data_IF_622567470903
#
_entry.id   IF_622567470903
#
_cell.length_a   1.000
_cell.length_b   1.000
_cell.length_c   1.000
_cell.angle_alpha   90.00
_cell.angle_beta   90.00
_cell.angle_gamma   90.00
#
_symmetry.space_group_name_H-M   'P 1'
#
loop_
_entity.id
_entity.type
_entity.pdbx_description
1 polymer ?
#
# COMPACT_ATOMS: atom_id res chain seq x y z
N UNK A 1 2.06 -31.11 11.00
CA UNK A 1 3.13 -31.83 10.69
C UNK A 1 3.26 -31.08 9.54
N UNK A 2 4.25 -30.19 9.54
CA UNK A 2 4.79 -29.32 8.29
C UNK A 2 5.21 -29.92 7.48
N UNK A 3 5.77 -29.69 6.41
CA UNK A 3 6.26 -29.93 5.07
C UNK A 3 6.57 -28.47 4.33
N UNK A 4 7.70 -27.95 4.76
CA UNK A 4 8.68 -26.90 3.94
C UNK A 4 9.18 -27.62 2.76
N UNK A 5 9.40 -27.27 1.92
CA UNK A 5 10.24 -27.77 0.34
C UNK A 5 10.80 -26.23 -0.26
N UNK A 6 12.31 -26.18 0.82
CA UNK A 6 12.93 -25.42 -0.46
C UNK A 6 13.72 -26.50 -1.03
N UNK A 7 13.78 -25.67 -2.73
CA UNK A 7 14.96 -26.20 -3.72
C UNK A 7 16.01 -25.47 -4.38
N UNK A 8 16.99 -25.66 -4.08
CA UNK A 8 17.68 -24.24 -4.94
C UNK A 8 18.53 -25.12 -6.02
N UNK A 9 18.37 -24.39 -7.17
CA UNK A 9 19.16 -24.52 -8.30
C UNK A 9 19.93 -23.73 -8.99
N UNK A 10 21.33 -23.59 -9.05
CA UNK A 10 21.85 -22.48 -10.08
C UNK A 10 22.54 -23.05 -11.10
N UNK A 11 22.63 -22.12 -11.86
CA UNK A 11 24.10 -22.14 -13.13
C UNK A 11 23.02 -21.11 -14.27
N UNK A 12 24.11 -20.60 -14.46
CA UNK A 12 23.85 -19.05 -15.52
C UNK A 12 24.32 -19.96 -17.23
N UNK A 13 23.84 -19.10 -18.12
CA UNK A 13 24.30 -17.76 -18.31
C UNK A 13 23.71 -17.81 -20.42
N UNK A 14 23.14 -16.46 -20.50
CA UNK A 14 22.89 -15.80 -21.83
C UNK A 14 22.53 -16.65 -23.34
N UNK A 15 21.54 -16.21 -24.27
CA UNK A 15 21.37 -14.98 -25.23
C UNK A 15 19.92 -15.01 -25.97
N UNK A 16 19.86 -12.79 -25.89
CA UNK A 16 18.49 -12.85 -25.97
C UNK A 16 17.71 -13.35 -27.68
N UNK A 17 16.03 -13.10 -27.43
CA UNK A 17 15.66 -12.78 -27.65
C UNK A 17 14.34 -12.39 -27.79
N UNK A 18 13.52 -11.05 -27.88
CA UNK A 18 12.25 -10.15 -28.08
C UNK A 18 11.27 -10.62 -27.15
N UNK A 19 10.52 -9.71 -26.14
CA UNK A 19 9.25 -9.63 -25.75
C UNK A 19 8.26 -10.38 -25.72
N UNK A 20 6.98 -10.47 -24.90
CA UNK A 20 6.59 -9.23 -23.94
C UNK A 20 6.14 -10.23 -23.11
N UNK A 21 6.43 -9.25 -21.73
CA UNK A 21 6.20 -9.18 -20.42
C UNK A 21 5.33 -9.30 -19.73
N UNK A 22 5.24 -10.78 -19.01
CA UNK A 22 3.87 -10.64 -18.08
C UNK A 22 4.88 -11.54 -16.63
N UNK A 23 4.96 -10.55 -15.60
CA UNK A 23 5.83 -11.34 -14.57
C UNK A 23 6.39 -9.84 -13.67
N UNK A 24 5.84 -9.44 -12.60
CA UNK A 24 6.23 -8.58 -11.67
C UNK A 24 7.87 -8.60 -11.75
N UNK A 25 8.50 -7.72 -12.37
CA UNK A 25 10.20 -7.18 -11.82
C UNK A 25 9.35 -6.37 -10.94
N UNK A 26 10.22 -7.19 -10.03
CA UNK A 26 10.44 -5.99 -8.11
C UNK A 26 10.98 -5.10 -8.33
N UNK A 27 10.42 -3.86 -9.25
CA UNK A 27 11.62 -2.57 -9.01
C UNK A 27 11.83 -2.20 -7.58
N UNK A 28 12.98 -2.88 -7.55
CA UNK A 28 13.63 -2.39 -6.67
C UNK A 28 14.44 -0.83 -6.94
N UNK A 29 14.11 0.27 -6.36
CA UNK A 29 14.40 1.67 -7.01
C UNK A 29 15.59 2.22 -6.57
N UNK A 30 16.13 2.11 -7.43
CA UNK A 30 17.60 2.87 -6.71
C UNK A 30 17.32 4.03 -6.25
N UNK A 31 18.16 5.34 -5.39
CA UNK A 31 18.12 6.03 -4.62
C UNK A 31 18.66 7.32 -5.85
N UNK A 32 17.54 7.85 -6.24
CA UNK A 32 17.52 9.30 -6.93
C UNK A 32 17.31 9.30 -8.36
N UNK A 33 15.71 8.25 -8.62
CA UNK A 33 15.54 8.77 -9.69
C UNK A 33 14.24 9.50 -9.45
N UNK A 34 14.02 10.03 -10.58
CA UNK A 34 12.59 11.40 -10.03
C UNK A 34 10.92 10.96 -9.74
N UNK A 35 10.24 11.35 -9.27
CA UNK A 35 9.18 10.75 -8.40
C UNK A 35 8.53 9.89 -10.01
N UNK A 36 8.16 8.80 -9.64
CA UNK A 36 7.27 7.75 -10.96
C UNK A 36 6.31 7.89 -10.11
N UNK A 37 5.12 8.73 -10.58
CA UNK A 37 3.84 8.65 -10.43
C UNK A 37 3.36 7.30 -10.51
N UNK A 38 2.34 7.07 -9.81
CA UNK A 38 1.27 6.19 -9.95
C UNK A 38 0.15 6.48 -10.88
N UNK A 39 -0.37 5.31 -11.67
CA UNK A 39 -1.23 5.14 -12.56
C UNK A 39 -2.79 4.79 -11.55
N UNK A 40 -2.79 4.40 -10.73
CA UNK A 40 -3.92 3.68 -10.52
C UNK A 40 -4.28 4.34 -8.76
N UNK A 41 -4.29 5.12 -8.33
CA UNK A 41 -5.02 6.21 -7.50
C UNK A 41 -5.25 7.61 -7.75
N UNK A 42 -6.74 8.11 -7.12
CA UNK A 42 -7.42 9.16 -7.33
C UNK A 42 -6.38 10.72 -7.01
N UNK A 43 -5.47 9.86 -5.97
CA UNK A 43 -4.82 11.18 -5.35
C UNK A 43 -3.61 11.08 -6.06
N UNK A 44 -3.60 12.12 -7.42
CA UNK A 44 -2.23 11.80 -8.27
C UNK A 44 -1.41 12.31 -8.03
N UNK A 45 -1.35 13.65 -7.36
CA UNK A 45 -0.53 14.37 -7.10
C UNK A 45 0.08 14.73 -5.84
N UNK A 46 1.64 14.99 -5.77
CA UNK A 46 2.27 15.10 -3.93
C UNK A 46 1.33 16.43 -3.61
N UNK A 47 1.31 16.47 -2.24
CA UNK A 47 0.82 17.50 -1.64
C UNK A 47 1.97 17.77 -0.68
N UNK A 48 1.98 19.47 -0.80
CA UNK A 48 3.34 19.89 -0.49
C UNK A 48 3.12 21.20 0.87
N UNK A 49 3.59 21.25 1.75
CA UNK A 49 3.75 22.50 2.71
C UNK A 49 5.37 22.85 2.94
N UNK A 50 5.20 24.24 2.71
CA UNK A 50 6.34 25.30 3.64
C UNK A 50 6.13 25.18 5.07
N UNK A 51 7.16 24.84 5.75
CA UNK A 51 7.32 25.36 7.57
C UNK A 51 7.05 26.69 7.83
N UNK A 52 6.81 26.91 8.68
CA UNK A 52 6.77 28.62 9.46
C UNK A 52 7.84 29.02 9.00
N UNK A 53 8.80 28.68 8.96
CA UNK A 53 9.97 29.19 8.81
C UNK A 53 10.72 29.80 7.41
N UNK A 54 9.39 29.56 6.51
CA UNK A 54 9.75 29.30 5.38
C UNK A 54 11.28 28.39 4.55
N UNK A 55 11.89 28.07 5.54
CA UNK A 55 13.34 27.09 5.15
C UNK A 55 12.91 26.32 4.33
N UNK A 56 12.09 25.23 4.99
CA UNK A 56 12.05 23.94 4.60
C UNK A 56 10.75 23.75 4.12
N UNK A 57 10.55 22.54 3.43
CA UNK A 57 9.55 22.62 1.97
C UNK A 57 9.25 20.39 2.65
N UNK A 58 8.42 20.28 2.97
CA UNK A 58 7.42 18.78 3.20
C UNK A 58 6.36 18.56 1.91
N UNK A 59 6.62 17.84 0.95
CA UNK A 59 6.08 16.86 0.40
C UNK A 59 6.10 15.64 0.60
N UNK A 60 4.64 15.35 0.85
CA UNK A 60 4.24 13.82 0.87
C UNK A 60 2.82 13.46 -0.57
N UNK A 61 2.91 12.35 -0.22
CA UNK A 61 1.81 11.58 -1.04
C UNK A 61 1.63 10.22 -0.22
N UNK A 62 0.49 9.93 -0.48
CA UNK A 62 -0.04 8.19 0.03
C UNK A 62 -0.78 7.96 -0.61
N UNK A 63 -0.41 6.48 -1.21
CA UNK A 63 -1.48 5.34 -1.76
C UNK A 63 -2.01 4.16 -0.83
N UNK A 64 -3.45 4.10 -0.58
CA UNK A 64 -4.07 2.97 0.30
C UNK A 64 -4.68 1.58 -0.82
N UNK A 65 -4.28 0.78 -0.24
CA UNK A 65 -4.23 -0.68 -0.73
C UNK A 65 -4.91 -1.42 0.11
N UNK A 66 -6.29 -1.48 -0.19
CA UNK A 66 -7.29 -2.67 0.13
C UNK A 66 -7.23 -4.00 -0.44
N UNK A 67 -6.11 -4.65 0.60
CA UNK A 67 -5.68 -6.29 0.33
C UNK A 67 -6.93 -6.99 0.58
N UNK A 68 -6.94 -7.90 0.44
CA UNK A 68 -8.20 -9.17 1.03
C UNK A 68 -7.67 -9.99 1.81
N UNK A 69 -8.10 -10.82 2.63
CA UNK A 69 -7.84 -11.84 3.20
C UNK A 69 -9.10 -12.49 3.73
N UNK A 70 -8.84 -14.27 3.38
CA UNK A 70 -9.79 -15.05 3.72
C UNK A 70 -8.96 -16.43 3.90
N UNK A 71 -9.59 -17.04 4.53
CA UNK A 71 -9.61 -18.75 4.90
C UNK A 71 -10.41 -19.94 3.56
N UNK A 72 -9.50 -21.18 3.08
CA UNK A 72 -10.25 -21.63 2.06
C UNK A 72 -11.01 -23.09 2.91
N UNK A 73 -12.19 -23.15 2.71
CA UNK A 73 -12.80 -24.36 2.88
C UNK A 73 -13.00 -25.30 1.93
N UNK A 74 -13.15 -26.68 1.96
CA UNK A 74 -13.08 -27.55 1.03
C UNK A 74 -14.39 -27.71 0.79
N UNK A 75 -15.03 -27.74 -0.51
CA UNK A 75 -16.20 -28.12 -0.74
C UNK A 75 -16.17 -29.33 -2.00
N UNK A 76 -17.34 -29.55 -2.12
CA UNK A 76 -17.84 -31.01 -3.34
C UNK A 76 -17.38 -30.09 -4.73
N UNK A 77 -17.44 -31.10 -5.69
CA UNK A 77 -16.57 -30.73 -6.91
C UNK A 77 -18.08 -30.40 -7.80
N UNK A 78 -18.11 -30.05 -9.15
CA UNK A 78 -19.26 -29.89 -9.70
C UNK A 78 -20.17 -31.46 -9.91
N UNK A 79 -21.19 -31.06 -9.89
CA UNK A 79 -22.55 -31.76 -10.02
C UNK A 79 -22.12 -33.26 -10.77
N UNK A 80 -21.20 -32.90 -11.74
CA UNK A 80 -20.75 -34.02 -12.82
C UNK A 80 -19.86 -34.88 -12.41
N UNK A 81 -19.45 -34.21 -11.11
CA UNK A 81 -17.89 -34.84 -10.38
C UNK A 81 -17.88 -34.65 -9.43
N UNK A 82 -18.99 -35.21 -8.00
CA UNK A 82 -18.85 -34.58 -6.64
C UNK A 82 -17.88 -35.33 -5.47
N UNK A 83 -17.31 -36.67 -6.20
CA UNK A 83 -16.45 -37.28 -5.76
C UNK A 83 -14.86 -36.21 -5.59
N UNK A 84 -15.31 -35.47 -6.36
CA UNK A 84 -13.45 -34.03 -6.46
C UNK A 84 -13.50 -33.48 -5.13
N UNK A 85 -12.80 -32.62 -4.61
CA UNK A 85 -13.14 -31.96 -4.16
C UNK A 85 -12.05 -30.65 -3.82
N UNK A 86 -12.79 -29.34 -4.00
CA UNK A 86 -12.07 -28.23 -4.53
C UNK A 86 -12.25 -27.26 -3.22
N UNK A 87 -10.91 -26.59 -3.33
CA UNK A 87 -10.24 -25.40 -2.21
C UNK A 87 -11.14 -24.14 -2.53
N UNK A 88 -12.38 -23.70 -1.91
CA UNK A 88 -13.33 -22.12 -2.48
C UNK A 88 -12.43 -21.17 -1.11
N UNK A 89 -12.70 -20.02 -1.32
CA UNK A 89 -12.81 -18.81 -0.37
C UNK A 89 -14.01 -19.47 0.47
N UNK A 90 -13.89 -18.92 1.68
CA UNK A 90 -14.50 -18.61 3.35
C UNK A 90 -15.44 -17.81 2.90
N UNK A 91 -16.26 -17.36 2.28
CA UNK A 91 -16.84 -16.25 2.44
C UNK A 91 -17.36 -15.64 3.97
N UNK A 92 -17.51 -16.45 4.92
CA UNK A 92 -17.11 -16.03 6.17
C UNK A 92 -16.45 -15.36 6.71
N UNK A 93 -15.15 -15.91 6.54
CA UNK A 93 -13.56 -15.53 6.94
C UNK A 93 -12.76 -14.17 6.32
N UNK A 94 -13.88 -13.44 5.13
CA UNK A 94 -13.90 -12.46 4.18
C UNK A 94 -13.50 -11.33 4.86
N UNK A 95 -12.18 -10.90 4.71
CA UNK A 95 -12.16 -8.85 5.10
C UNK A 95 -11.28 -8.61 4.87
N UNK A 96 -10.96 -7.14 4.82
CA UNK A 96 -10.44 -6.24 4.03
C UNK A 96 -8.79 -6.31 4.84
N UNK A 97 -7.88 -6.33 4.52
CA UNK A 97 -6.42 -6.20 5.08
C UNK A 97 -5.80 -4.90 4.10
N UNK A 98 -6.17 -3.73 4.39
CA UNK A 98 -5.71 -2.62 4.53
C UNK A 98 -3.69 -2.86 4.73
N UNK A 99 -3.47 -1.87 3.72
CA UNK A 99 -1.92 -1.42 3.44
C UNK A 99 -2.12 -0.07 2.97
N UNK A 100 -0.69 0.28 3.24
CA UNK A 100 -0.37 2.45 3.15
C UNK A 100 1.17 2.18 2.58
N UNK A 101 1.05 2.90 1.71
CA UNK A 101 2.31 3.50 1.01
C UNK A 101 2.65 4.56 0.82
N UNK A 102 3.74 5.09 1.69
CA UNK A 102 3.69 7.21 2.33
C UNK A 102 5.47 7.07 1.01
N UNK A 103 4.89 7.92 0.63
CA UNK A 103 6.12 8.82 0.02
C UNK A 103 6.06 9.93 0.04
N UNK A 104 7.37 10.55 0.10
CA UNK A 104 8.07 12.02 1.02
C UNK A 104 9.08 12.39 0.15
N UNK A 105 9.22 13.61 -0.03
CA UNK A 105 10.16 14.42 0.01
C UNK A 105 10.59 15.73 1.17
N UNK A 106 11.82 15.59 1.27
CA UNK A 106 11.93 17.30 2.08
C UNK A 106 13.38 17.40 1.63
N UNK A 107 12.79 18.85 1.99
CA UNK A 107 13.81 20.36 1.52
C UNK A 107 14.18 21.11 2.12
N UNK A 108 15.28 21.66 2.12
CA UNK A 108 15.89 22.62 3.11
C UNK A 108 15.96 23.78 1.80
N UNK A 109 15.34 24.88 1.86
CA UNK A 109 15.44 26.32 0.90
C UNK A 109 16.04 27.20 1.72
N UNK A 110 17.65 27.29 1.41
CA UNK A 110 18.40 28.71 1.95
C UNK A 110 17.51 29.54 0.79
N UNK A 111 16.45 30.43 1.67
CA UNK A 111 16.11 31.94 1.02
C UNK A 111 16.87 32.62 0.31
N UNK A 112 17.95 32.82 0.37
CA UNK A 112 18.67 33.77 0.01
C UNK A 112 19.59 33.65 -1.40
N UNK A 113 19.40 32.36 -1.82
CA UNK A 113 19.96 31.90 -3.14
C UNK A 113 19.08 31.63 -3.97
N UNK A 114 17.38 31.45 -4.40
CA UNK A 114 16.72 30.67 -5.20
C UNK A 114 16.83 29.54 -5.85
N UNK A 115 17.33 28.60 -4.55
CA UNK A 115 18.13 27.56 -5.27
C UNK A 115 17.27 26.19 -3.95
N UNK A 116 16.23 25.38 -4.61
CA UNK A 116 16.00 24.73 -3.58
C UNK A 116 17.15 23.80 -3.15
N UNK A 117 17.92 23.25 -1.94
CA UNK A 117 18.48 22.85 -2.04
C UNK A 117 18.38 21.71 -1.24
N UNK A 118 18.30 20.31 -1.87
CA UNK A 118 18.22 18.55 -0.85
C UNK A 118 19.59 18.86 0.00
N UNK A 119 19.13 19.09 1.13
CA UNK A 119 20.23 18.68 2.13
C UNK A 119 19.90 16.99 1.87
N UNK A 120 21.19 16.56 1.39
CA UNK A 120 21.60 15.27 1.33
C UNK A 120 21.83 14.77 2.79
N UNK A 121 20.71 14.03 3.45
CA UNK A 121 20.96 13.99 4.97
C UNK A 121 20.02 12.69 5.59
N UNK A 122 19.71 12.32 6.65
CA UNK A 122 18.71 11.68 7.41
C UNK A 122 17.95 12.15 8.42
N UNK A 123 16.74 11.99 8.23
CA UNK A 123 15.54 12.75 8.65
C UNK A 123 14.74 12.10 9.33
N UNK A 124 14.45 12.94 10.72
CA UNK A 124 13.27 11.73 11.36
C UNK A 124 12.32 11.93 10.75
N UNK A 125 11.36 10.81 10.55
CA UNK A 125 10.38 11.01 9.71
C UNK A 125 9.17 10.33 10.50
N UNK A 126 7.83 10.79 10.45
CA UNK A 126 6.91 9.52 11.24
C UNK A 126 5.64 10.09 10.22
N UNK A 127 5.21 8.33 9.80
CA UNK A 127 4.43 8.42 9.04
C UNK A 127 2.98 8.31 9.83
N UNK A 128 1.81 8.29 9.49
CA UNK A 128 0.87 8.11 10.23
C UNK A 128 -0.54 7.79 9.28
N UNK A 129 -1.38 7.12 9.56
CA UNK A 129 -2.48 6.89 8.52
C UNK A 129 -3.98 6.55 9.91
N UNK A 130 -5.03 6.83 9.45
CA UNK A 130 -6.26 6.58 9.98
C UNK A 130 -7.56 6.24 9.30
N UNK A 131 -7.69 5.47 8.95
CA UNK A 131 -8.64 4.99 8.28
C UNK A 131 -10.48 4.71 9.02
N UNK A 132 -11.42 5.73 8.65
CA UNK A 132 -12.62 5.93 9.25
C UNK A 132 -13.48 5.55 8.20
N UNK A 133 -14.60 5.05 9.44
CA UNK A 133 -15.60 4.37 8.15
C UNK A 133 -16.77 5.56 8.12
N UNK A 134 -17.75 5.50 7.72
CA UNK A 134 -19.00 6.90 7.15
C UNK A 134 -19.53 7.63 8.26
N UNK A 135 -19.21 6.95 9.24
CA UNK A 135 -19.50 7.68 11.11
C UNK A 135 -18.38 8.09 11.56
N UNK A 136 -17.37 8.44 10.95
CA UNK A 136 -16.07 9.05 11.07
C UNK A 136 -15.28 8.28 12.63
N UNK A 137 -15.94 7.01 13.21
CA UNK A 137 -15.06 6.11 13.36
C UNK A 137 -13.34 5.77 13.05
N UNK A 138 -13.04 5.28 14.12
CA UNK A 138 -11.81 4.44 13.66
C UNK A 138 -12.11 3.05 13.51
N UNK A 139 -11.54 2.86 11.77
CA UNK A 139 -12.14 1.44 11.65
C UNK A 139 -10.13 0.78 11.65
N UNK A 140 -9.45 1.66 11.47
CA UNK A 140 -7.96 1.34 11.53
C UNK A 140 -6.81 2.57 11.92
N UNK A 141 -5.83 1.93 12.06
CA UNK A 141 -5.12 3.37 12.29
C UNK A 141 -3.34 2.35 12.58
N UNK A 142 -2.47 3.22 11.94
CA UNK A 142 -0.78 3.04 11.69
C UNK A 142 -0.60 4.11 12.03
N UNK A 143 0.47 4.49 13.20
CA UNK A 143 1.98 5.05 13.02
C UNK A 143 3.03 4.22 12.90
N UNK A 144 4.28 4.63 12.13
CA UNK A 144 5.35 4.61 12.48
C UNK A 144 6.01 5.31 12.31
N UNK A 145 7.35 5.71 13.01
CA UNK A 145 8.55 6.68 13.18
C UNK A 145 9.42 5.67 12.37
N UNK A 146 10.30 6.84 11.95
CA UNK A 146 11.76 6.39 10.95
C UNK A 146 12.60 7.19 11.28
N UNK A 147 13.18 6.81 12.55
CA UNK A 147 14.61 7.70 12.41
C UNK A 147 15.84 7.59 11.31
N UNK A 148 16.36 8.28 10.86
CA UNK A 148 17.46 8.43 9.83
C UNK A 148 17.01 8.24 8.18
N UNK A 149 16.09 8.28 8.10
CA UNK A 149 15.62 8.24 6.80
C UNK A 149 16.22 9.08 5.87
N UNK A 150 16.32 8.64 4.60
CA UNK A 150 17.05 9.70 3.36
C UNK A 150 15.36 11.03 3.21
N UNK A 151 16.42 12.14 2.71
CA UNK A 151 15.25 13.51 1.78
C UNK A 151 13.74 13.09 1.24
N UNK A 152 14.11 12.11 0.79
CA UNK A 152 13.42 11.59 -0.32
C UNK A 152 13.02 9.75 -0.22
N UNK A 153 11.95 9.31 0.16
CA UNK A 153 11.65 7.94 -0.11
C UNK A 153 10.30 7.23 0.41
N UNK A 154 9.89 5.99 0.11
CA UNK A 154 8.87 5.48 0.44
C UNK A 154 8.91 4.45 1.07
N UNK A 155 7.97 3.69 2.13
CA UNK A 155 7.49 2.92 2.64
C UNK A 155 5.95 2.32 2.80
N UNK A 156 6.04 1.21 2.21
CA UNK A 156 5.11 0.70 2.61
C UNK A 156 4.74 0.12 4.35
N UNK A 157 3.60 -0.14 5.01
CA UNK A 157 3.08 -0.16 6.22
C UNK A 157 1.81 -0.62 6.46
N UNK A 158 1.60 -2.14 7.25
CA UNK A 158 0.72 -2.60 7.14
C UNK A 158 -0.06 -2.17 7.79
N UNK A 159 -1.76 -2.52 7.86
CA UNK A 159 -2.71 -1.76 8.75
C UNK A 159 -2.93 -2.41 10.00
N UNK A 160 -2.49 -3.38 10.09
CA UNK A 160 -2.08 -4.14 10.99
C UNK A 160 -3.66 -4.47 11.92
N UNK A 161 -4.71 -4.27 11.57
CA UNK A 161 -6.18 -4.39 11.64
C UNK A 161 -6.98 -5.14 10.70
N UNK A 162 -7.65 -6.09 10.59
CA UNK A 162 -8.60 -6.21 9.44
C UNK A 162 -9.93 -5.56 9.33
N UNK A 163 -10.52 -5.58 8.51
CA UNK A 163 -12.26 -4.52 8.74
C UNK A 163 -13.34 -5.44 8.25
N UNK A 164 -14.16 -5.23 8.54
CA UNK A 164 -15.32 -6.27 7.84
C UNK A 164 -15.31 -6.32 6.03
N UNK A 165 -15.49 -7.44 5.18
CA UNK A 165 -15.16 -6.64 4.23
C UNK A 165 -16.58 -6.55 3.71
N UNK A 166 -16.87 -5.43 3.58
CA UNK A 166 -18.58 -4.80 3.79
C UNK A 166 -18.67 -4.12 2.47
N UNK A 167 -19.40 -2.97 1.82
CA UNK A 167 -19.64 -2.36 0.98
C UNK A 167 -20.17 -0.87 1.75
N UNK A 168 -19.38 0.18 1.13
CA UNK A 168 -19.43 1.62 1.95
C UNK A 168 -18.40 2.65 1.90
N UNK A 169 -18.83 3.83 2.11
CA UNK A 169 -17.61 4.42 2.21
C UNK A 169 -16.52 5.17 3.53
N UNK A 170 -15.52 4.97 2.87
CA UNK A 170 -14.49 5.53 4.14
C UNK A 170 -13.35 6.20 3.79
N UNK A 171 -12.54 6.86 4.60
CA UNK A 171 -11.83 7.81 4.47
C UNK A 171 -10.88 7.47 5.12
N UNK A 172 -9.29 7.68 4.26
CA UNK A 172 -7.84 7.34 5.07
C UNK A 172 -7.49 8.86 5.04
N UNK A 173 -7.48 9.29 6.40
CA UNK A 173 -6.72 10.61 6.74
C UNK A 173 -5.33 10.04 6.98
N UNK A 174 -4.29 11.12 6.62
CA UNK A 174 -3.06 10.68 6.51
C UNK A 174 -1.83 11.63 6.74
N UNK A 175 -0.91 11.55 7.72
CA UNK A 175 0.31 12.62 7.79
C UNK A 175 1.52 12.49 7.74
N UNK A 176 2.36 13.29 7.19
CA UNK A 176 3.88 12.47 6.73
C UNK A 176 4.64 14.25 7.98
N UNK A 177 4.99 13.81 8.88
CA UNK A 177 5.95 14.69 9.67
C UNK A 177 7.25 14.38 9.60
N UNK A 178 7.59 15.97 9.17
CA UNK A 178 9.06 15.94 9.66
C UNK A 178 9.47 16.16 11.16
N UNK A 179 10.16 15.41 12.10
CA UNK A 179 10.11 15.91 13.51
C UNK A 179 11.03 17.54 13.62
N UNK A 180 10.24 17.44 13.81
CA UNK A 180 11.11 19.35 14.55
C UNK A 180 10.61 20.57 13.89
N UNK A 181 10.00 19.94 12.54
CA UNK A 181 9.52 21.23 11.21
C UNK A 181 8.32 21.27 11.30
N UNK A 182 7.54 20.05 10.94
CA UNK A 182 5.95 20.55 10.32
C UNK A 182 5.60 18.88 10.03
N UNK A 183 4.12 19.10 9.94
CA UNK A 183 3.20 17.78 9.51
C UNK A 183 2.46 18.41 8.42
N UNK A 184 2.53 17.48 7.25
CA UNK A 184 1.82 17.69 6.23
C UNK A 184 0.54 16.66 6.41
N UNK A 185 -0.43 16.96 5.91
CA UNK A 185 -2.01 16.31 6.33
C UNK A 185 -2.49 15.86 4.76
N UNK A 186 -3.31 14.73 4.98
CA UNK A 186 -3.89 14.91 3.07
C UNK A 186 -5.29 13.82 3.99
N UNK A 187 -5.83 13.60 2.63
CA UNK A 187 -7.46 12.92 2.99
C UNK A 187 -7.89 12.55 1.47
N UNK A 188 -7.56 10.70 1.82
CA UNK A 188 -7.58 9.72 0.37
C UNK A 188 -9.41 9.04 0.86
N UNK A 189 -10.47 9.62 -0.01
CA UNK A 189 -12.01 8.79 -0.07
C UNK A 189 -11.95 7.30 -0.38
N UNK A 190 -12.22 6.03 0.07
CA UNK A 190 -12.22 5.23 -0.05
C UNK A 190 -13.75 4.39 -0.28
N UNK A 191 -14.28 4.10 -1.63
CA UNK A 191 -15.61 3.92 -1.83
C UNK A 191 -15.08 1.51 -1.44
N UNK A 192 -15.67 1.45 -0.27
CA UNK A 192 -15.51 -0.24 -0.31
C UNK A 192 -16.27 -0.89 -1.12
N UNK A 193 -15.94 -1.55 -1.86
CA UNK A 193 -16.95 -2.88 -2.73
C UNK A 193 -16.70 -4.19 -2.33
N UNK A 194 -16.96 -5.20 -1.58
CA UNK A 194 -16.86 -6.83 -1.37
C UNK A 194 -17.59 -7.41 -2.35
N UNK A 195 -18.69 -6.81 -3.52
CA UNK A 195 -19.69 -7.70 -3.72
C UNK A 195 -18.84 -9.08 -4.61
N UNK A 196 -17.97 -8.05 -5.41
CA UNK A 196 -16.67 -9.17 -6.25
C UNK A 196 -16.19 -10.18 -5.64
N UNK A 197 -15.80 -9.85 -4.36
CA UNK A 197 -15.28 -11.39 -3.95
C UNK A 197 -16.62 -12.01 -3.00
N UNK A 198 -17.41 -11.90 -2.55
CA UNK A 198 -18.76 -12.36 -2.10
C UNK A 198 -18.95 -13.11 -2.74
N UNK A 199 -19.14 -12.56 -4.24
CA UNK A 199 -19.79 -13.57 -5.51
C UNK A 199 -19.39 -14.48 -5.91
N UNK A 200 -17.75 -14.33 -6.13
CA UNK A 200 -16.78 -15.26 -6.35
C UNK A 200 -17.09 -16.54 -5.31
N UNK A 201 -17.14 -16.16 -3.57
CA UNK A 201 -17.17 -17.24 -2.49
C UNK A 201 -18.42 -17.73 -2.55
N UNK A 202 -19.11 -17.40 -3.46
CA UNK A 202 -20.51 -18.05 -2.98
C UNK A 202 -20.83 -19.23 -3.40
N UNK A 203 -21.35 -20.34 -2.78
CA UNK A 203 -21.49 -21.98 -2.84
C UNK A 203 -21.88 -22.25 -4.07
N UNK A 204 -22.53 -21.40 -4.98
CA UNK A 204 -23.10 -21.99 -6.69
C UNK A 204 -22.26 -21.69 -7.38
N UNK A 205 -20.69 -20.61 -7.32
CA UNK A 205 -20.05 -20.28 -8.36
C UNK A 205 -19.02 -21.34 -8.27
N UNK A 206 -18.76 -21.77 -9.57
CA UNK A 206 -17.66 -22.96 -9.86
C UNK A 206 -18.47 -24.65 -9.77
N UNK A 207 -19.73 -24.40 -10.07
CA UNK A 207 -20.42 -25.21 -10.23
C UNK A 207 -20.96 -26.28 -11.33
N UNK A 208 -20.49 -25.45 -12.22
CA UNK A 208 -20.63 -25.70 -13.79
C UNK A 208 -19.45 -26.14 -14.63
#
# INVERSE_FOLDING_TARGET
MNRTRTVALSLAATVAALAPALGQAAATAAPGTAYLQDPAGDEHAMKSMWTKDDMHKVEGQLRFHPGVQYKTVTRSGPPEAPEWKRQVGDPKTLAWQPSYEFAWAVSDSALVKKALTTKDGNQPIVLHAVLRDAKGAVAGEVRKELSGQPATGRQKVAGNKRIACDTGRYTVEWSVTRTGYGTLTGSLPWDSSCEQYRTAFAAENGAH
#
